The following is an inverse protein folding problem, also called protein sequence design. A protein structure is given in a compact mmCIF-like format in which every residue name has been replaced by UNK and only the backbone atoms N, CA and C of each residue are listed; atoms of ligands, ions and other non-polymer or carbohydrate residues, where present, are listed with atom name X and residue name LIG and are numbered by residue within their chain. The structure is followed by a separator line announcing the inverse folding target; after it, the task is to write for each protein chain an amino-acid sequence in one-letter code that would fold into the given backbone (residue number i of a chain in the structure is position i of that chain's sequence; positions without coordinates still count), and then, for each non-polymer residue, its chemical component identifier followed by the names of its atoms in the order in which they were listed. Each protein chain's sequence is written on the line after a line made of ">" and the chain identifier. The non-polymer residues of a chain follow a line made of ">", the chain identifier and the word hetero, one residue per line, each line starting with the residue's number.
data_IF_618443250504
#
_entry.id   IF_618443250504
#
_cell.length_a   1.000
_cell.length_b   1.000
_cell.length_c   1.000
_cell.angle_alpha   90.00
_cell.angle_beta   90.00
_cell.angle_gamma   90.00
#
_symmetry.space_group_name_H-M   'P 1'
#
loop_
_entity.id
_entity.type
_entity.pdbx_description
1 polymer ?
#
# COMPACT_ATOMS: atom_id res chain seq x y z
N UNK A 1 -3.92 1.31 -2.87
CA UNK A 1 -2.92 1.21 -3.34
C UNK A 1 -2.94 2.60 -3.33
N UNK A 2 -1.24 2.48 -2.84
CA UNK A 2 -0.56 4.13 -2.58
C UNK A 2 -1.00 5.14 -3.61
N UNK A 3 -1.56 5.15 -4.31
CA UNK A 3 -1.75 6.19 -5.31
C UNK A 3 -3.25 7.30 -4.48
N UNK A 4 -3.77 6.47 -3.43
CA UNK A 4 -4.87 7.45 -2.86
C UNK A 4 -4.22 8.49 -2.26
N UNK A 5 -2.80 8.65 -2.02
CA UNK A 5 -2.50 9.65 -1.63
C UNK A 5 -2.65 11.52 -2.39
N UNK A 6 -2.58 11.10 -3.46
CA UNK A 6 -2.53 11.64 -4.78
C UNK A 6 -4.35 12.71 -4.65
N UNK A 7 -5.17 12.19 -3.61
CA UNK A 7 -6.60 12.74 -3.83
C UNK A 7 -6.21 13.77 -2.43
N UNK A 8 -5.00 13.69 -1.68
CA UNK A 8 -5.01 14.17 -0.59
C UNK A 8 -4.13 15.44 -0.85
N UNK A 9 -2.89 14.80 -1.59
CA UNK A 9 -1.65 15.73 -1.92
C UNK A 9 -2.26 17.47 -1.89
N UNK A 10 -3.48 17.92 -2.94
CA UNK A 10 -3.58 19.51 -2.42
C UNK A 10 -3.94 19.91 -1.27
N UNK A 11 -4.52 18.88 -0.38
CA UNK A 11 -4.95 18.67 1.51
C UNK A 11 -3.63 19.29 2.06
N UNK A 12 -2.68 18.76 1.80
CA UNK A 12 -1.01 18.37 2.56
C UNK A 12 -0.44 19.92 2.18
N UNK A 13 -0.69 19.85 0.55
CA UNK A 13 -0.32 21.45 -0.19
C UNK A 13 -1.01 22.63 0.86
N UNK A 14 -1.79 22.69 0.65
CA UNK A 14 -2.84 23.89 1.33
C UNK A 14 -2.73 24.01 2.38
N UNK A 15 -2.72 22.90 3.39
CA UNK A 15 -2.59 23.16 5.01
C UNK A 15 -0.88 23.46 5.16
N UNK A 16 0.06 23.28 4.57
CA UNK A 16 1.34 23.16 4.76
C UNK A 16 1.94 24.85 4.20
N UNK A 17 1.09 25.17 3.23
CA UNK A 17 1.44 26.42 3.02
C UNK A 17 0.63 27.22 4.18
N UNK A 18 -0.69 27.39 4.16
CA UNK A 18 -1.10 28.19 5.07
C UNK A 18 -0.31 28.52 6.61
N UNK A 19 0.46 27.18 6.99
CA UNK A 19 1.25 27.06 8.15
C UNK A 19 2.47 27.80 8.06
N UNK A 20 3.13 28.02 6.54
CA UNK A 20 4.17 28.87 6.30
C UNK A 20 5.71 27.07 6.29
N UNK A 21 4.87 25.86 6.14
CA UNK A 21 5.84 25.14 6.17
C UNK A 21 5.69 24.84 4.84
N UNK A 22 6.81 24.51 4.00
CA UNK A 22 7.30 24.13 2.80
C UNK A 22 6.69 23.08 2.37
N UNK A 23 5.75 22.87 1.08
CA UNK A 23 4.96 22.10 0.92
C UNK A 23 5.44 20.39 0.65
N UNK A 24 6.56 21.02 -0.26
CA UNK A 24 7.41 19.46 -0.43
C UNK A 24 7.61 18.68 0.41
N UNK A 25 7.72 19.37 1.67
CA UNK A 25 8.20 18.60 3.03
C UNK A 25 7.32 17.24 3.01
N UNK A 26 5.56 17.65 3.35
CA UNK A 26 5.08 16.68 3.99
C UNK A 26 4.44 15.70 2.96
N UNK A 27 4.63 16.23 1.62
CA UNK A 27 4.25 15.75 0.22
C UNK A 27 5.02 14.81 -0.07
N UNK A 28 6.30 15.00 -0.01
CA UNK A 28 7.30 13.89 -0.34
C UNK A 28 7.10 12.57 0.33
N UNK A 29 7.26 13.20 1.92
CA UNK A 29 7.07 11.87 2.83
C UNK A 29 5.92 11.23 2.86
N UNK A 30 4.69 11.97 2.28
CA UNK A 30 3.30 11.19 1.86
C UNK A 30 3.19 10.34 1.26
N UNK A 31 3.81 10.61 0.28
CA UNK A 31 3.76 9.72 -0.98
C UNK A 31 4.22 7.86 -1.15
N UNK A 32 5.35 8.51 -0.05
CA UNK A 32 6.19 7.57 0.02
C UNK A 32 5.66 6.62 1.11
N UNK A 33 4.99 7.20 2.29
CA UNK A 33 4.51 6.61 3.59
C UNK A 33 2.84 5.74 2.79
N UNK A 34 2.39 6.43 1.94
CA UNK A 34 1.23 5.69 1.10
C UNK A 34 1.43 4.43 0.79
N UNK A 35 2.92 4.58 0.13
CA UNK A 35 2.80 2.84 -0.31
C UNK A 35 3.61 2.05 0.51
N UNK A 36 4.18 2.75 1.54
CA UNK A 36 4.71 1.86 2.61
C UNK A 36 3.59 1.27 3.27
N UNK A 37 2.78 1.67 3.92
CA UNK A 37 0.65 1.84 4.39
C UNK A 37 0.29 0.41 3.70
N UNK A 38 0.61 -0.18 2.29
CA UNK A 38 -0.31 -1.27 1.73
C UNK A 38 0.59 -2.69 2.68
N UNK A 39 2.10 -2.54 2.78
CA UNK A 39 2.53 -3.94 3.53
C UNK A 39 2.05 -3.68 5.17
N UNK A 40 1.66 -2.72 5.84
CA UNK A 40 1.25 -2.21 7.16
C UNK A 40 -0.15 -2.21 7.75
N UNK A 41 -0.59 -2.79 6.42
CA UNK A 41 -2.61 -3.09 6.77
C UNK A 41 -3.30 -4.70 6.30
N UNK A 42 -3.90 -4.51 7.31
CA UNK A 42 -4.82 -5.50 7.35
C UNK A 42 -5.82 -6.20 6.26
N UNK A 43 -6.10 -5.31 5.61
CA UNK A 43 -6.81 -5.35 4.56
C UNK A 43 -6.25 -5.21 3.32
N UNK A 44 -4.60 -5.44 3.04
CA UNK A 44 -3.47 -5.57 2.58
C UNK A 44 -3.88 -7.16 1.30
N UNK A 45 -4.10 -6.65 0.21
CA UNK A 45 -4.00 -8.13 -0.62
C UNK A 45 -2.68 -8.57 -0.40
N UNK A 46 -1.32 -7.83 -0.62
CA UNK A 46 -0.04 -8.09 -0.70
C UNK A 46 0.54 -8.93 1.24
N UNK A 47 0.10 -8.03 1.63
CA UNK A 47 0.43 -8.96 2.85
C UNK A 47 -0.50 -10.34 3.20
N UNK A 48 -1.93 -10.64 2.16
CA UNK A 48 -2.63 -11.46 3.03
C UNK A 48 -2.48 -12.67 1.72
N UNK A 49 -1.65 -12.12 0.31
CA UNK A 49 -1.26 -13.19 -0.63
C UNK A 49 0.26 -13.63 0.15
N UNK A 50 1.07 -12.79 0.65
CA UNK A 50 2.65 -13.26 1.32
C UNK A 50 2.15 -14.20 2.25
N UNK A 51 1.60 -14.26 2.99
CA UNK A 51 1.33 -15.14 3.69
C UNK A 51 0.32 -16.74 3.50
N UNK A 52 -0.46 -16.63 2.58
CA UNK A 52 -1.03 -17.43 1.85
C UNK A 52 0.11 -18.28 0.97
N UNK A 53 1.38 -17.42 0.61
CA UNK A 53 2.28 -18.47 -0.32
C UNK A 53 3.38 -18.58 0.75
N UNK A 54 3.42 -18.29 2.09
CA UNK A 54 4.19 -18.79 3.12
C UNK A 54 3.73 -20.25 3.87
N UNK A 55 2.19 -20.02 3.51
CA UNK A 55 1.18 -21.07 4.59
C UNK A 55 1.78 -22.58 4.73
N UNK A 56 2.73 -23.11 4.12
CA UNK A 56 3.01 -24.30 3.88
C UNK A 56 4.13 -24.46 4.82
N UNK A 57 4.93 -23.45 4.62
CA UNK A 57 6.26 -23.04 5.31
C UNK A 57 6.04 -23.00 6.40
N UNK A 58 7.19 -23.70 7.47
CA UNK A 58 7.54 -23.47 8.81
C UNK A 58 9.08 -22.29 8.98
N UNK A 59 8.40 -21.47 9.91
CA UNK A 59 9.66 -20.57 10.17
C UNK A 59 10.37 -21.11 11.80
N UNK A 60 10.86 -21.86 11.89
CA UNK A 60 11.69 -22.31 13.33
C UNK A 60 10.24 -23.22 13.80
N UNK A 61 9.88 -24.22 12.87
CA UNK A 61 8.70 -24.98 13.45
C UNK A 61 7.16 -24.28 13.94
N UNK A 62 7.01 -23.10 13.81
CA UNK A 62 5.83 -21.98 13.43
C UNK A 62 5.05 -21.92 11.77
N UNK A 63 4.35 -21.75 11.57
CA UNK A 63 3.49 -21.58 10.28
C UNK A 63 3.20 -19.95 10.62
N UNK A 64 4.28 -18.71 9.68
CA UNK A 64 3.71 -17.45 9.77
C UNK A 64 2.58 -17.13 9.89
N UNK A 65 2.05 -16.94 10.99
CA UNK A 65 0.57 -16.03 11.25
C UNK A 65 0.46 -15.09 10.62
N UNK A 66 -1.04 -14.51 10.20
CA UNK A 66 -1.08 -13.28 9.44
C UNK A 66 -0.83 -12.24 10.68
N UNK A 67 -0.77 -12.59 11.81
CA UNK A 67 -0.46 -11.65 12.94
C UNK A 67 0.55 -11.07 13.38
N UNK A 68 1.13 -12.41 12.66
CA UNK A 68 2.82 -12.39 13.14
C UNK A 68 3.44 -11.34 12.04
N UNK A 69 3.05 -11.06 10.75
CA UNK A 69 3.59 -10.20 9.92
C UNK A 69 3.19 -9.15 10.25
N UNK A 70 1.96 -8.98 10.47
CA UNK A 70 1.88 -7.44 10.97
C UNK A 70 2.47 -7.32 11.75
N UNK A 71 3.28 -7.92 12.78
CA UNK A 71 3.52 -7.61 14.33
C UNK A 71 4.99 -6.77 13.59
N UNK A 72 5.64 -7.68 12.25
CA UNK A 72 6.94 -7.09 11.89
C UNK A 72 7.28 -5.93 11.13
N UNK A 73 5.37 -5.54 10.16
CA UNK A 73 5.67 -4.86 9.10
C UNK A 73 5.15 -3.25 9.68
N UNK A 74 3.67 -3.52 10.36
CA UNK A 74 3.62 -2.29 11.06
C UNK A 74 4.65 -1.60 11.59
N UNK A 75 5.64 -1.92 12.86
CA UNK A 75 6.67 -1.24 13.42
C UNK A 75 7.29 -0.82 12.70
N UNK A 76 7.61 -1.72 11.87
CA UNK A 76 9.06 -1.39 10.93
C UNK A 76 8.83 -0.23 9.05
N UNK A 77 6.77 -0.31 9.34
CA UNK A 77 6.38 0.78 8.49
C UNK A 77 6.54 2.09 8.97
N UNK A 78 6.12 1.99 10.28
CA UNK A 78 5.95 3.01 11.31
C UNK A 78 7.34 4.09 11.75
N UNK A 79 8.63 3.33 11.74
CA UNK A 79 9.42 3.78 11.96
C UNK A 79 10.43 4.46 10.66
N UNK A 80 10.30 3.72 9.32
CA UNK A 80 10.62 4.26 8.41
C UNK A 80 10.19 5.75 8.17
N UNK A 81 8.43 5.38 8.51
CA UNK A 81 7.20 7.13 7.72
C UNK A 81 7.79 8.38 8.81
N UNK A 82 8.61 7.66 10.31
CA UNK A 82 9.03 8.81 11.13
C UNK A 82 10.33 8.98 10.67
N UNK A 83 11.34 8.08 10.76
CA UNK A 83 12.68 8.34 10.07
C UNK A 83 12.42 9.15 8.85
N UNK A 84 11.67 9.11 7.56
CA UNK A 84 11.56 9.58 6.16
C UNK A 84 10.73 11.15 6.75
N UNK A 85 9.77 11.20 7.45
CA UNK A 85 9.43 12.53 8.20
C UNK A 85 10.22 13.74 8.98
N UNK A 86 11.05 12.68 10.01
CA UNK A 86 12.22 13.66 9.90
C UNK A 86 13.19 14.49 9.54
N UNK A 87 13.80 13.21 8.02
CA UNK A 87 14.79 13.57 7.34
C UNK A 87 14.31 14.60 6.69
N UNK A 88 12.58 14.99 6.03
CA UNK A 88 12.06 15.83 5.28
C UNK A 88 11.69 16.95 6.01
N UNK A 89 11.82 17.02 7.32
CA UNK A 89 11.76 17.97 8.15
C UNK A 89 12.77 19.50 7.62
N UNK A 90 13.80 18.59 7.75
CA UNK A 90 15.56 18.94 7.13
C UNK A 90 15.90 19.89 5.94
N UNK A 91 14.12 19.39 4.98
CA UNK A 91 14.75 19.55 3.50
C UNK A 91 14.69 20.94 2.94
N UNK A 92 15.18 21.19 2.52
CA UNK A 92 15.24 23.04 1.80
C UNK A 92 15.16 23.96 3.26
N UNK A 93 15.63 24.88 2.53
CA UNK A 93 15.14 26.44 3.36
C UNK A 93 13.78 26.84 3.75
N UNK A 94 13.62 26.78 4.65
CA UNK A 94 12.70 27.33 5.29
C UNK A 94 11.67 28.76 4.64
N UNK A 95 10.48 28.76 4.48
CA UNK A 95 9.68 29.35 3.34
C UNK A 95 10.31 30.93 3.52
N UNK A 96 10.51 31.34 4.03
CA UNK A 96 10.67 32.64 4.79
C UNK A 96 12.30 32.71 5.17
N UNK A 97 13.03 31.86 4.84
CA UNK A 97 14.74 31.80 4.26
C UNK A 97 15.13 31.81 3.11
N UNK A 98 14.20 31.44 1.92
CA UNK A 98 14.02 31.30 0.68
C UNK A 98 14.32 32.47 -0.04
N UNK A 99 15.22 33.01 -0.72
CA UNK A 99 15.32 33.78 -1.16
C UNK A 99 14.14 33.79 -2.79
N UNK A 100 14.56 32.66 -3.34
CA UNK A 100 13.53 32.40 -4.56
C UNK A 100 12.89 32.16 -4.38
N UNK A 101 11.97 31.74 -3.09
CA UNK A 101 10.93 31.59 -2.81
C UNK A 101 10.11 33.52 -2.57
N UNK A 102 10.66 33.82 -1.74
CA UNK A 102 10.65 35.39 -1.32
C UNK A 102 10.68 36.78 -2.28
N UNK A 103 11.43 36.08 -3.42
CA UNK A 103 11.16 37.27 -4.47
C UNK A 103 9.88 36.82 -5.92
N UNK A 104 9.50 34.86 -5.31
CA UNK A 104 8.46 34.81 -6.31
C UNK A 104 7.15 35.41 -5.65
N UNK A 105 7.37 35.38 -4.30
CA UNK A 105 5.98 35.69 -3.44
C UNK A 105 6.16 37.18 -3.58
N UNK A 106 6.54 38.32 -4.03
CA UNK A 106 6.83 39.48 -4.11
C UNK A 106 6.07 40.43 -4.81
N UNK A 107 5.70 39.22 -5.76
CA UNK A 107 4.64 39.50 -6.92
C UNK A 107 3.02 39.54 -6.33
N UNK A 108 2.30 40.55 -6.30
CA UNK A 108 1.11 39.98 -5.64
C UNK A 108 0.04 39.03 -6.44
N UNK A 109 0.03 38.68 -8.01
CA UNK A 109 -0.23 37.79 -8.57
C UNK A 109 0.58 36.51 -8.38
N UNK A 110 1.58 36.24 -8.29
CA UNK A 110 2.17 34.88 -7.65
C UNK A 110 1.43 35.12 -5.82
N UNK A 111 2.07 35.71 -4.78
CA UNK A 111 1.17 35.59 -3.74
C UNK A 111 -0.41 35.23 -3.87
N UNK A 112 -1.24 35.85 -4.93
CA UNK A 112 -2.59 35.37 -5.03
C UNK A 112 -2.77 34.01 -5.18
N UNK A 113 -1.88 33.51 -6.19
CA UNK A 113 -1.41 31.74 -6.88
C UNK A 113 -1.31 31.01 -5.58
N UNK A 114 -0.14 31.71 -4.74
CA UNK A 114 0.51 30.09 -4.03
C UNK A 114 -0.71 30.14 -2.64
N UNK A 115 -1.39 31.32 -2.11
CA UNK A 115 -2.01 32.03 -0.70
C UNK A 115 -3.29 32.47 -1.06
N UNK A 116 -3.76 32.33 -1.88
CA UNK A 116 -5.30 32.83 -2.77
C UNK A 116 -6.17 31.39 -1.96
N UNK A 117 -7.56 31.44 -2.23
CA UNK A 117 -8.43 30.64 -2.31
C UNK A 117 -8.32 29.61 -2.81
N UNK A 118 -7.62 28.45 -2.96
CA UNK A 118 -7.58 27.28 -2.82
C UNK A 118 -8.81 26.49 -1.95
N UNK A 119 -9.85 26.15 -3.01
CA UNK A 119 -10.97 25.28 -2.44
C UNK A 119 -10.54 24.40 -1.45
N UNK A 120 -10.20 25.31 0.09
CA UNK A 120 -10.04 24.18 1.13
C UNK A 120 -11.45 23.47 1.68
N UNK A 121 -10.81 22.37 1.88
CA UNK A 121 -11.33 21.58 3.08
C UNK A 121 -11.79 22.07 4.14
N UNK A 122 -10.76 22.87 5.06
CA UNK A 122 -10.41 23.59 5.89
C UNK A 122 -11.61 23.92 6.21
N UNK A 123 -12.50 23.54 7.40
CA UNK A 123 -13.85 24.32 7.57
C UNK A 123 -15.17 24.02 7.02
N UNK A 124 -14.93 23.04 6.11
CA UNK A 124 -16.37 22.42 5.57
C UNK A 124 -17.01 21.18 6.21
N UNK A 125 -18.02 21.51 7.17
CA UNK A 125 -18.74 20.67 7.33
C UNK A 125 -18.90 19.54 6.32
N UNK A 126 -18.65 18.09 6.53
CA UNK A 126 -19.07 17.01 5.40
C UNK A 126 -20.32 16.36 5.97
N UNK A 127 -21.01 16.02 4.74
CA UNK A 127 -22.22 15.84 4.99
C UNK A 127 -22.25 14.43 5.99
N UNK A 128 -23.44 13.75 6.43
CA UNK A 128 -22.95 12.83 8.06
C UNK A 128 -23.69 11.30 6.97
N UNK A 129 -23.39 11.50 5.73
CA UNK A 129 -23.78 10.35 4.93
C UNK A 129 -22.12 10.01 4.53
N UNK A 130 -21.28 10.94 4.95
CA UNK A 130 -19.94 10.93 4.38
C UNK A 130 -19.23 9.95 5.83
N UNK A 131 -19.52 10.35 6.89
CA UNK A 131 -19.03 9.84 7.82
C UNK A 131 -19.73 8.40 8.75
N UNK A 132 -21.06 8.54 8.25
CA UNK A 132 -21.86 6.64 7.95
C UNK A 132 -20.53 5.99 7.15
N UNK A 133 -20.17 6.44 5.76
CA UNK A 133 -19.63 5.36 4.63
C UNK A 133 -18.26 5.03 5.32
N UNK A 134 -17.26 6.24 6.11
CA UNK A 134 -16.19 5.93 6.50
C UNK A 134 -16.56 4.84 7.53
N UNK A 135 -17.69 5.09 9.41
CA UNK A 135 -17.86 4.41 10.01
C UNK A 135 -18.44 2.84 9.40
N UNK A 136 -18.73 2.17 8.46
CA UNK A 136 -19.58 0.93 7.60
C UNK A 136 -18.05 0.42 7.28
N UNK A 137 -17.37 1.35 6.88
CA UNK A 137 -15.56 0.63 5.97
C UNK A 137 -15.17 0.79 7.43
N UNK A 138 -14.76 0.88 8.27
CA UNK A 138 -13.76 1.05 9.39
C UNK A 138 -14.38 -0.31 10.32
N UNK A 139 -15.50 -0.44 10.08
CA UNK A 139 -16.23 -1.54 10.88
C UNK A 139 -15.66 -2.72 10.49
N UNK A 140 -15.76 -2.39 8.80
CA UNK A 140 -15.79 -3.74 7.95
C UNK A 140 -14.43 -4.50 8.27
N UNK A 141 -12.81 -3.04 8.09
CA UNK A 141 -11.72 -3.51 8.61
C UNK A 141 -11.66 -3.94 9.77
N UNK A 142 -12.66 -4.14 10.88
CA UNK A 142 -11.94 -4.31 12.11
C UNK A 142 -12.72 -5.80 12.23
N UNK A 143 -13.42 -6.22 11.55
CA UNK A 143 -13.98 -7.55 11.31
C UNK A 143 -13.12 -8.21 10.84
N UNK A 144 -12.61 -8.15 9.26
CA UNK A 144 -11.50 -8.23 8.44
C UNK A 144 -10.35 -8.83 9.40
N UNK A 145 -9.94 -7.41 10.27
CA UNK A 145 -8.52 -7.85 11.13
C UNK A 145 -8.81 -8.87 12.05
N UNK A 146 -10.02 -8.76 12.50
CA UNK A 146 -10.69 -10.18 13.92
C UNK A 146 -10.73 -11.13 13.20
N UNK A 147 -11.23 -11.49 11.82
CA UNK A 147 -11.11 -12.86 11.24
C UNK A 147 -10.08 -13.19 10.71
N UNK A 148 -8.60 -12.45 10.53
CA UNK A 148 -7.74 -12.94 9.73
C UNK A 148 -6.49 -13.35 11.44
N UNK A 149 -6.82 -12.28 12.52
CA UNK A 149 -6.30 -12.76 13.78
C UNK A 149 -6.58 -14.09 14.62
N UNK A 150 -8.36 -14.35 14.26
CA UNK A 150 -9.08 -15.62 14.95
C UNK A 150 -9.32 -16.42 13.53
N UNK A 151 -8.19 -17.54 13.38
CA UNK A 151 -8.35 -18.47 12.36
C UNK A 151 -9.80 -19.16 12.06
N UNK A 152 -10.71 -19.38 13.53
CA UNK A 152 -11.50 -20.25 13.76
C UNK A 152 -13.12 -19.19 13.81
N UNK A 153 -12.77 -18.29 14.06
CA UNK A 153 -13.97 -17.35 13.88
C UNK A 153 -14.22 -17.04 12.29
N UNK A 154 -13.40 -17.77 11.31
CA UNK A 154 -13.68 -18.22 9.91
C UNK A 154 -14.93 -19.15 9.30
N UNK A 155 -15.30 -19.29 8.46
CA UNK A 155 -16.41 -20.12 8.03
C UNK A 155 -15.49 -21.13 7.74
N UNK A 156 -15.46 -22.79 8.04
CA UNK A 156 -15.08 -23.69 7.31
C UNK A 156 -15.78 -24.33 6.31
N UNK A 157 -15.13 -24.73 5.03
CA UNK A 157 -15.50 -25.71 3.82
C UNK A 157 -14.76 -26.63 3.70
N UNK A 158 -15.06 -27.67 3.62
CA UNK A 158 -14.72 -29.28 3.38
C UNK A 158 -12.97 -29.05 4.58
N UNK A 159 -13.47 -28.99 5.87
CA UNK A 159 -12.70 -28.88 6.86
C UNK A 159 -11.73 -28.09 6.28
N UNK A 160 -11.85 -26.89 6.11
CA UNK A 160 -10.47 -25.79 5.84
C UNK A 160 -11.12 -24.15 6.10
N UNK A 161 -10.46 -23.03 7.15
CA UNK A 161 -11.25 -22.45 7.13
C UNK A 161 -10.89 -21.28 5.93
N UNK A 162 -12.38 -20.52 5.72
CA UNK A 162 -12.45 -19.49 4.17
C UNK A 162 -10.76 -18.91 4.80
N UNK A 163 -10.21 -19.10 3.22
CA UNK A 163 -8.85 -18.01 3.01
C UNK A 163 -9.18 -16.67 2.85
N UNK A 164 -8.42 -15.99 3.31
CA UNK A 164 -8.31 -14.83 4.07
C UNK A 164 -8.22 -13.95 2.42
N UNK A 165 -7.89 -13.79 1.57
CA UNK A 165 -8.43 -13.43 0.51
C UNK A 165 -9.65 -13.21 -0.40
N UNK A 166 -10.66 -14.27 0.07
CA UNK A 166 -12.10 -14.65 -0.18
C UNK A 166 -12.65 -13.97 1.27
N UNK A 167 -12.38 -14.18 2.09
CA UNK A 167 -13.02 -13.25 3.39
C UNK A 167 -12.82 -11.78 3.28
N UNK A 168 -12.07 -10.83 2.46
CA UNK A 168 -11.46 -9.80 2.43
C UNK A 168 -12.21 -9.35 1.08
N UNK A 169 -12.45 -10.22 0.30
CA UNK A 169 -13.34 -9.94 -0.83
C UNK A 169 -14.81 -9.79 -0.32
N UNK A 170 -15.62 -11.12 0.17
CA UNK A 170 -16.71 -10.46 0.78
C UNK A 170 -16.94 -9.33 1.27
N UNK A 171 -16.58 -9.25 2.43
CA UNK A 171 -16.30 -7.68 3.63
C UNK A 171 -15.92 -6.88 2.65
N UNK A 172 -15.23 -6.58 2.01
CA UNK A 172 -15.46 -5.00 1.13
C UNK A 172 -16.33 -4.91 0.09
N UNK A 173 -16.42 -5.71 -0.42
CA UNK A 173 -18.05 -6.05 -1.68
C UNK A 173 -19.04 -5.46 -0.30
N UNK A 174 -19.32 -6.43 0.54
CA UNK A 174 -20.67 -5.99 1.56
C UNK A 174 -20.57 -4.03 2.35
N UNK A 175 -19.46 -3.79 2.43
CA UNK A 175 -19.23 -2.76 2.71
C UNK A 175 -19.80 -1.56 1.95
N UNK A 176 -18.51 -2.06 0.57
CA UNK A 176 -19.63 -1.09 -0.64
C UNK A 176 -20.73 -1.67 -0.86
N UNK A 177 -21.78 -2.53 -0.94
CA UNK A 177 -22.97 -2.61 -0.93
C UNK A 177 -23.77 -1.81 0.35
N UNK A 178 -23.59 -1.69 1.77
CA UNK A 178 -24.04 -1.30 2.69
C UNK A 178 -23.46 0.43 2.46
N UNK A 179 -22.45 0.88 2.00
CA UNK A 179 -22.22 2.55 1.54
C UNK A 179 -23.19 2.72 0.46
N UNK A 180 -23.31 2.11 -0.61
CA UNK A 180 -24.31 2.15 -1.25
C UNK A 180 -25.89 2.35 -0.81
N UNK A 181 -26.54 1.33 -0.24
CA UNK A 181 -27.64 1.35 0.16
C UNK A 181 -28.07 2.48 1.80
N UNK A 182 -27.28 2.75 2.08
CA UNK A 182 -27.21 3.69 3.59
C UNK A 182 -26.49 4.98 3.08
N UNK A 183 -25.98 5.81 1.94
CA UNK A 183 -25.53 6.54 1.89
C UNK A 183 -26.11 7.84 0.37
N UNK A 184 -27.39 7.01 -0.01
CA UNK A 184 -27.83 7.72 -1.10
C UNK A 184 -26.77 7.67 -2.13
N UNK A 185 -25.58 6.76 -2.23
CA UNK A 185 -24.40 7.09 -3.20
C UNK A 185 -25.37 6.37 -4.82
N UNK A 186 -25.33 7.39 -5.92
CA UNK A 186 -25.67 6.91 -7.17
C UNK A 186 -24.55 6.07 -7.94
N UNK A 187 -24.98 4.47 -8.03
CA UNK A 187 -23.93 3.91 -8.39
C UNK A 187 -23.34 4.35 -9.54
N UNK A 188 -24.31 4.90 -10.76
CA UNK A 188 -23.53 5.36 -11.98
C UNK A 188 -22.52 6.45 -11.90
N UNK A 189 -21.88 7.15 -10.71
CA UNK A 189 -21.24 8.03 -10.10
C UNK A 189 -19.94 7.22 -9.94
N UNK A 190 -20.11 5.91 -9.28
CA UNK A 190 -18.55 5.16 -9.08
C UNK A 190 -17.90 4.89 -10.05
N UNK A 191 -18.03 4.48 -11.38
CA UNK A 191 -17.47 4.00 -12.44
C UNK A 191 -17.24 5.74 -13.62
N UNK A 192 -17.55 6.82 -13.26
CA UNK A 192 -17.46 7.99 -13.64
C UNK A 192 -16.21 8.70 -12.84
N UNK A 193 -16.43 7.99 -12.23
CA UNK A 193 -15.21 8.93 -10.96
C UNK A 193 -13.25 8.43 -11.32
N UNK A 194 -12.88 9.11 -11.48
CA UNK A 194 -11.09 9.31 -11.94
C UNK A 194 -10.46 7.91 -10.84
N UNK A 195 -11.12 8.16 -9.21
CA UNK A 195 -9.80 7.03 -8.84
C UNK A 195 -11.05 5.55 -9.33
N UNK A 196 -11.99 4.98 -9.19
CA UNK A 196 -12.44 3.87 -10.12
C UNK A 196 -11.90 3.92 -11.43
N UNK A 197 -12.01 4.95 -12.35
CA UNK A 197 -11.29 4.58 -13.56
C UNK A 197 -9.68 4.34 -13.35
N UNK A 198 -8.81 4.97 -12.95
CA UNK A 198 -7.56 5.11 -12.53
C UNK A 198 -7.44 3.52 -12.12
N UNK A 199 -7.71 3.16 -10.85
CA UNK A 199 -8.09 1.90 -10.46
C UNK A 199 -8.38 0.69 -11.67
N UNK A 200 -9.16 0.54 -12.19
CA UNK A 200 -9.62 -0.23 -13.24
C UNK A 200 -8.35 -0.39 -14.32
N UNK A 201 -8.11 0.91 -14.70
CA UNK A 201 -6.66 0.92 -15.60
C UNK A 201 -5.72 0.16 -14.92
N UNK A 202 -5.52 0.45 -13.48
CA UNK A 202 -4.07 -0.01 -12.59
C UNK A 202 -4.42 -2.06 -12.93
N UNK A 203 -5.51 -1.88 -12.39
CA UNK A 203 -5.89 -3.88 -12.05
C UNK A 203 -5.37 -4.21 -13.83
N UNK A 204 -6.03 -3.94 -14.77
CA UNK A 204 -5.63 -4.49 -16.01
C UNK A 204 -4.02 -4.32 -16.41
N UNK A 205 -3.51 -3.21 -16.18
CA UNK A 205 -1.70 -3.46 -16.18
C UNK A 205 -1.25 -4.28 -15.23
N UNK A 206 -1.59 -4.54 -14.35
CA UNK A 206 -1.31 -5.32 -12.87
C UNK A 206 -1.13 -6.80 -14.07
N UNK A 207 -2.22 -7.20 -13.72
CA UNK A 207 -2.74 -8.69 -14.52
C UNK A 207 -2.07 -8.63 -16.02
N UNK A 208 -1.59 -7.28 -16.76
CA UNK A 208 -0.75 -8.06 -17.85
C UNK A 208 0.82 -8.35 -17.12
N UNK A 209 0.74 -7.26 -16.20
CA UNK A 209 2.49 -7.86 -15.73
C UNK A 209 2.78 -8.94 -15.30
N UNK A 210 1.60 -9.56 -14.50
CA UNK A 210 2.02 -10.67 -13.55
C UNK A 210 2.04 -11.57 -14.29
N UNK A 211 0.99 -12.15 -14.90
CA UNK A 211 0.89 -13.06 -16.56
C UNK A 211 2.12 -12.98 -17.38
N UNK A 212 2.83 -11.72 -18.20
CA UNK A 212 4.04 -11.45 -18.57
C UNK A 212 5.45 -12.25 -18.02
N UNK A 213 5.63 -11.61 -16.20
CA UNK A 213 6.28 -12.13 -15.64
C UNK A 213 6.21 -13.82 -15.00
N UNK A 214 5.02 -14.24 -14.94
CA UNK A 214 4.81 -15.79 -14.90
C UNK A 214 4.88 -16.49 -15.77
N UNK A 215 5.00 -15.87 -17.35
CA UNK A 215 5.22 -16.48 -18.78
C UNK A 215 6.71 -16.58 -18.75
N UNK A 216 7.91 -15.65 -18.79
CA UNK A 216 8.58 -15.93 -18.40
C UNK A 216 9.89 -16.58 -17.49
N UNK A 217 9.28 -16.10 -16.37
CA UNK A 217 9.80 -16.90 -15.18
C UNK A 217 9.23 -18.57 -15.52
N UNK A 218 8.38 -19.18 -15.63
CA UNK A 218 8.25 -20.32 -16.13
C UNK A 218 8.74 -20.60 -17.67
N UNK A 219 9.37 -19.73 -18.38
CA UNK A 219 9.95 -20.26 -19.34
C UNK A 219 11.40 -20.48 -19.31
N UNK A 220 11.81 -19.38 -18.14
CA UNK A 220 13.46 -19.78 -17.64
C UNK A 220 13.46 -20.20 -16.24
N UNK A 221 12.57 -21.36 -15.34
CA UNK A 221 12.99 -21.51 -14.40
C UNK A 221 14.27 -22.23 -14.22
N UNK A 222 14.57 -23.19 -14.77
CA UNK A 222 15.68 -23.71 -14.60
C UNK A 222 17.12 -23.19 -14.99
N UNK A 223 17.11 -22.08 -15.57
CA UNK A 223 18.41 -21.35 -15.33
C UNK A 223 17.94 -20.21 -14.51
N UNK A 224 17.31 -19.54 -13.92
CA UNK A 224 16.99 -18.62 -12.89
C UNK A 224 17.26 -19.38 -11.68
N UNK A 225 17.39 -20.88 -11.48
CA UNK A 225 17.69 -22.05 -10.28
C UNK A 225 18.62 -21.63 -10.29
N UNK A 226 19.69 -22.22 -11.34
CA UNK A 226 21.13 -22.51 -11.80
C UNK A 226 21.61 -20.85 -10.97
N UNK A 227 21.53 -19.79 -11.86
CA UNK A 227 22.04 -18.70 -11.66
C UNK A 227 21.97 -17.84 -10.03
N UNK A 228 20.38 -18.13 -9.79
CA UNK A 228 19.69 -17.28 -8.42
C UNK A 228 19.87 -17.99 -7.71
N UNK A 229 20.03 -19.54 -7.57
CA UNK A 229 19.51 -20.55 -6.25
C UNK A 229 21.46 -20.88 -5.89
N UNK A 230 22.40 -20.51 -6.57
CA UNK A 230 23.87 -20.73 -6.07
C UNK A 230 24.16 -18.93 -5.70
N UNK A 231 23.36 -18.19 -5.89
CA UNK A 231 23.38 -16.56 -5.38
C UNK A 231 23.04 -16.32 -4.20
N UNK A 232 21.66 -16.54 -3.76
CA UNK A 232 21.03 -16.26 -2.78
C UNK A 232 21.34 -17.41 -1.60
N UNK A 233 22.15 -18.93 -2.15
CA UNK A 233 23.13 -19.87 -1.27
C UNK A 233 24.14 -19.45 -0.53
N UNK A 234 24.99 -18.30 -1.31
CA UNK A 234 26.09 -17.56 -0.94
C UNK A 234 25.73 -16.78 -0.33
N UNK A 235 24.61 -15.17 -0.88
CA UNK A 235 25.02 -14.50 -0.09
C UNK A 235 23.25 -14.26 -0.29
N UNK A 236 22.31 -14.51 0.95
CA UNK A 236 21.08 -14.40 1.01
C UNK A 236 20.58 -13.03 1.38
N UNK A 237 20.95 -11.79 1.28
CA UNK A 237 20.87 -10.91 1.29
C UNK A 237 20.42 -10.16 -0.43
N UNK A 238 21.11 -10.90 -0.94
CA UNK A 238 20.56 -10.66 -2.83
C UNK A 238 19.51 -11.15 -2.88
N UNK A 239 18.49 -11.84 -1.93
CA UNK A 239 17.41 -11.99 -2.53
C UNK A 239 16.31 -10.34 -2.39
N UNK A 240 16.58 -9.70 -1.29
CA UNK A 240 15.81 -8.12 -1.27
C UNK A 240 16.60 -7.20 -2.32
N UNK A 241 17.51 -7.39 -2.76
CA UNK A 241 17.88 -6.33 -3.71
C UNK A 241 17.36 -6.77 -5.18
N UNK A 242 17.11 -8.13 -5.43
CA UNK A 242 16.19 -8.94 -6.47
C UNK A 242 14.65 -8.48 -6.29
N UNK A 243 14.25 -8.80 -5.25
CA UNK A 243 12.65 -8.50 -4.86
C UNK A 243 12.49 -6.81 -4.79
N UNK A 244 13.39 -5.89 -4.78
CA UNK A 244 13.35 -4.35 -5.19
C UNK A 244 13.59 -4.08 -6.52
N UNK A 245 14.27 -4.88 -6.95
CA UNK A 245 14.46 -4.14 -8.51
C UNK A 245 13.53 -4.84 -9.33
N UNK A 246 12.76 -6.18 -9.23
CA UNK A 246 11.31 -6.88 -9.72
C UNK A 246 10.46 -5.67 -9.08
N UNK A 247 10.21 -5.51 -7.99
CA UNK A 247 9.01 -4.75 -7.22
C UNK A 247 8.91 -3.07 -8.26
N UNK A 248 10.14 -2.50 -8.62
CA UNK A 248 10.30 -1.41 -9.37
C UNK A 248 10.00 -1.62 -11.17
N UNK A 249 10.21 -2.45 -11.74
CA UNK A 249 9.79 -3.11 -12.86
C UNK A 249 8.53 -3.33 -13.15
N UNK A 250 7.31 -4.07 -11.62
CA UNK A 250 6.37 -4.37 -11.74
C UNK A 250 5.72 -2.87 -11.48
N UNK A 251 5.78 -2.20 -10.57
CA UNK A 251 4.96 -1.41 -10.07
C UNK A 251 4.13 -1.46 -9.30
N UNK A 252 4.38 -2.88 -8.71
CA UNK A 252 3.08 -3.36 -8.01
C UNK A 252 4.16 -4.35 -7.13
N UNK A 253 3.53 -3.91 -5.45
CA UNK A 253 4.13 -4.76 -4.36
C UNK A 253 3.49 -6.58 -4.79
N UNK A 254 2.60 -6.57 -4.87
CA UNK A 254 1.48 -7.72 -4.62
C UNK A 254 2.07 -8.60 -5.64
N UNK A 255 2.18 -7.94 -7.19
CA UNK A 255 2.23 -8.78 -8.01
C UNK A 255 3.93 -9.22 -8.24
N UNK A 256 4.77 -8.24 -7.54
CA UNK A 256 6.02 -8.64 -7.50
C UNK A 256 6.38 -10.14 -6.48
N UNK A 257 5.67 -9.83 -5.23
CA UNK A 257 5.62 -10.98 -4.23
C UNK A 257 5.15 -12.23 -5.15
N UNK A 258 3.96 -12.14 -5.83
CA UNK A 258 3.21 -13.20 -6.68
C UNK A 258 4.26 -14.04 -7.92
N UNK A 259 5.39 -13.24 -7.87
CA UNK A 259 6.40 -13.90 -9.13
C UNK A 259 7.50 -14.02 -8.71
N UNK A 260 8.12 -13.69 -7.40
CA UNK A 260 8.63 -13.80 -6.74
C UNK A 260 9.21 -14.77 -5.79
N UNK A 261 8.05 -14.73 -4.80
CA UNK A 261 8.08 -15.60 -3.72
C UNK A 261 7.78 -17.10 -3.85
N UNK A 262 7.31 -17.37 -5.14
CA UNK A 262 7.14 -18.76 -4.87
C UNK A 262 8.70 -19.13 -5.88
N UNK A 263 9.43 -18.68 -6.66
CA UNK A 263 10.26 -19.04 -7.47
C UNK A 263 11.69 -19.28 -5.82
N UNK A 264 11.22 -18.13 -4.94
CA UNK A 264 12.71 -18.29 -4.14
C UNK A 264 12.19 -19.21 -2.94
N UNK A 265 11.28 -20.11 -2.87
CA UNK A 265 10.71 -20.94 -1.86
C UNK A 265 11.33 -22.30 -2.71
N UNK A 266 11.36 -22.01 -4.13
CA UNK A 266 11.99 -23.27 -4.54
C UNK A 266 13.21 -23.71 -4.94
N UNK A 267 14.00 -22.82 -4.95
CA UNK A 267 15.49 -22.50 -4.96
C UNK A 267 15.68 -22.87 -3.24
N UNK A 268 15.13 -22.93 -2.26
CA UNK A 268 15.31 -22.92 -1.00
C UNK A 268 15.86 -22.04 -0.46
N UNK A 269 15.38 -20.71 -0.74
CA UNK A 269 15.41 -19.38 -0.12
C UNK A 269 14.79 -19.73 1.77
N UNK A 270 15.67 -19.36 2.88
CA UNK A 270 14.89 -19.45 4.04
C UNK A 270 13.58 -18.31 4.04
N UNK A 271 12.43 -18.80 4.20
CA UNK A 271 11.19 -18.22 4.36
C UNK A 271 11.22 -16.66 5.42
N UNK A 272 12.67 -17.10 6.61
CA UNK A 272 12.62 -15.32 7.44
C UNK A 272 13.14 -14.84 6.39
N UNK A 273 14.36 -14.63 5.50
CA UNK A 273 14.37 -13.47 4.41
C UNK A 273 13.35 -12.91 3.73
N UNK A 274 12.55 -13.87 3.38
CA UNK A 274 11.37 -13.31 2.91
C UNK A 274 10.76 -12.46 3.52
N UNK A 275 10.21 -12.68 4.08
CA UNK A 275 9.46 -12.04 5.77
C UNK A 275 10.43 -10.72 5.91
N UNK A 276 11.53 -10.84 6.02
CA UNK A 276 12.34 -9.92 6.37
C UNK A 276 12.51 -8.38 5.12
N UNK A 277 12.24 -8.95 4.03
CA UNK A 277 12.18 -8.47 2.60
C UNK A 277 11.00 -7.95 2.53
N UNK A 278 9.74 -8.43 2.94
CA UNK A 278 8.52 -7.98 2.38
C UNK A 278 8.43 -6.07 2.58
#
# INVERSE_FOLDING_TARGET
>A
TGHVVYTILPIIYDVAIKNNIRPERPMAASTIGSQMGIIASPVSVAVVSLVAMLGDVTINGKHLSFVDLLAITIPSTLIGILCIGIFSWYRGKDLDKDPEFQSFIAKPENRKYVYGDTATLLNKKLPASNWLAMWIFLASIAVVASLGAFSWLRPVFDGKPLSMVLVIQIFMLLAGALIIIFTDTKPASISKNEVFRSGMIAIVAVYGIAWMAETMFGAHLEQIEGVLGSLVKEYPWAYAVVLLLVSKFVNSQAAALAAVVPLALMIGVNPAYIVASA
#
